data_IF_510772611249
#
_entry.id   IF_510772611249
#
_cell.length_a   1.000
_cell.length_b   1.000
_cell.length_c   1.000
_cell.angle_alpha   90.00
_cell.angle_beta   90.00
_cell.angle_gamma   90.00
#
_symmetry.space_group_name_H-M   'P 1'
#
loop_
_entity.id
_entity.type
_entity.pdbx_description
1 polymer ?
#
# COMPACT_ATOMS: atom_id res chain seq x y z
N UNK A 1 -27.18 -6.60 -8.83
CA UNK A 1 -26.72 -4.89 -8.18
C UNK A 1 -25.78 -4.94 -6.96
N UNK A 2 -24.33 -4.90 -7.04
CA UNK A 2 -23.49 -5.17 -8.27
C UNK A 2 -22.21 -4.97 -7.84
N UNK A 3 -21.08 -6.15 -7.40
CA UNK A 3 -19.90 -6.38 -7.04
C UNK A 3 -19.55 -6.73 -8.50
N UNK A 4 -20.05 -6.82 -9.51
CA UNK A 4 -19.60 -7.34 -10.64
C UNK A 4 -19.28 -6.23 -11.61
N UNK A 5 -19.28 -5.14 -11.47
CA UNK A 5 -19.14 -3.91 -12.03
C UNK A 5 -17.51 -3.18 -11.73
N UNK A 6 -16.87 -3.67 -11.31
CA UNK A 6 -15.28 -3.78 -11.10
C UNK A 6 -14.47 -5.02 -11.85
N UNK A 7 -14.93 -6.24 -12.13
CA UNK A 7 -14.35 -7.38 -12.75
C UNK A 7 -14.17 -7.41 -14.41
N UNK A 8 -15.08 -6.45 -15.17
CA UNK A 8 -15.01 -6.82 -16.62
C UNK A 8 -14.11 -5.69 -16.73
N UNK A 9 -12.73 -5.71 -16.89
CA UNK A 9 -11.76 -5.61 -18.34
C UNK A 9 -11.09 -6.62 -17.62
N UNK A 10 -10.62 -7.64 -16.82
CA UNK A 10 -9.74 -8.27 -16.68
C UNK A 10 -9.67 -9.44 -17.41
N UNK A 11 -10.36 -9.35 -18.41
CA UNK A 11 -10.41 -10.97 -19.54
C UNK A 11 -9.95 -10.34 -20.57
N UNK A 12 -9.61 -9.18 -21.19
CA UNK A 12 -8.93 -9.03 -22.42
C UNK A 12 -7.24 -9.40 -22.78
N UNK A 13 -6.85 -10.09 -21.89
CA UNK A 13 -5.49 -10.55 -21.75
C UNK A 13 -4.26 -9.37 -21.73
N UNK A 14 -5.11 -8.38 -21.28
CA UNK A 14 -4.60 -6.84 -20.81
C UNK A 14 -3.66 -7.25 -20.16
N UNK A 15 -2.39 -6.92 -19.89
CA UNK A 15 -1.01 -7.10 -18.96
C UNK A 15 -1.65 -5.76 -18.02
N UNK A 16 -2.27 -6.20 -16.86
CA UNK A 16 -2.16 -5.18 -15.76
C UNK A 16 -0.54 -5.13 -15.09
N UNK A 17 0.57 -4.57 -16.00
CA UNK A 17 1.61 -4.18 -15.11
C UNK A 17 1.50 -3.41 -13.48
N UNK A 18 1.71 -4.11 -12.31
CA UNK A 18 1.07 -3.71 -10.95
C UNK A 18 2.71 -3.16 -10.64
N UNK A 19 3.03 -1.91 -10.82
CA UNK A 19 4.60 -1.74 -10.44
C UNK A 19 4.20 -1.81 -8.87
N UNK A 20 4.45 -2.54 -7.98
CA UNK A 20 4.75 -2.89 -6.56
C UNK A 20 6.53 -2.28 -6.13
N UNK A 21 6.17 -0.77 -6.27
CA UNK A 21 7.42 -0.28 -5.73
C UNK A 21 7.37 -0.38 -3.93
N UNK A 22 8.92 -0.81 -4.05
CA UNK A 22 9.17 -1.60 -2.53
C UNK A 22 9.13 -0.29 -1.57
N UNK A 23 8.19 0.88 -1.41
CA UNK A 23 8.02 1.42 -0.76
C UNK A 23 8.08 1.04 0.76
N UNK A 24 8.20 0.25 0.99
CA UNK A 24 8.45 -0.13 2.13
C UNK A 24 9.31 0.31 2.97
N UNK A 25 10.29 -0.23 2.01
CA UNK A 25 11.91 0.71 2.47
C UNK A 25 12.36 2.31 2.65
N UNK A 26 11.51 2.62 1.66
CA UNK A 26 11.84 3.38 0.94
C UNK A 26 10.98 5.05 1.83
N UNK A 27 10.05 4.13 2.55
CA UNK A 27 9.10 5.06 3.61
C UNK A 27 9.53 5.27 4.99
N UNK A 28 10.67 4.22 5.40
CA UNK A 28 11.32 4.51 6.44
C UNK A 28 12.23 5.41 6.52
N UNK A 29 12.78 5.70 5.45
CA UNK A 29 13.60 7.17 5.27
C UNK A 29 13.30 8.35 5.05
N UNK A 30 11.44 8.47 4.58
CA UNK A 30 11.26 9.72 4.19
C UNK A 30 10.44 10.49 6.16
N UNK A 31 10.34 11.62 6.14
CA UNK A 31 9.57 11.97 7.45
C UNK A 31 8.28 11.94 6.96
N UNK A 32 7.74 11.17 7.44
CA UNK A 32 6.14 11.11 7.55
C UNK A 32 5.10 11.76 7.59
N UNK A 33 5.64 13.58 8.15
CA UNK A 33 5.08 14.49 8.05
C UNK A 33 5.07 14.92 6.96
N UNK A 34 5.36 14.70 5.96
CA UNK A 34 5.67 15.09 4.61
C UNK A 34 5.34 14.93 3.51
N UNK A 35 5.36 13.59 4.17
CA UNK A 35 4.72 12.35 2.73
C UNK A 35 3.12 13.03 3.15
N UNK A 36 3.09 12.71 4.51
CA UNK A 36 1.07 12.99 4.48
C UNK A 36 0.85 14.29 4.39
N UNK A 37 1.63 15.54 4.31
CA UNK A 37 1.32 16.61 3.66
C UNK A 37 1.02 16.63 2.15
N UNK A 38 2.10 15.98 2.03
CA UNK A 38 2.19 15.66 0.22
C UNK A 38 0.82 15.00 -0.95
N UNK A 39 0.70 14.24 -0.03
CA UNK A 39 -0.35 13.19 0.19
C UNK A 39 -1.67 13.92 0.02
N UNK A 40 -2.16 14.98 1.03
CA UNK A 40 -3.16 15.82 0.94
C UNK A 40 -3.33 16.94 0.01
N UNK A 41 -2.02 16.88 -0.12
CA UNK A 41 -2.23 18.31 -1.17
C UNK A 41 -2.64 17.30 -2.96
N UNK A 42 -2.01 16.35 -2.89
CA UNK A 42 -2.00 15.75 -3.65
C UNK A 42 -3.48 15.51 -3.97
N UNK A 43 -4.69 15.77 -3.29
CA UNK A 43 -6.16 15.43 -3.15
C UNK A 43 -6.75 14.49 -3.00
N UNK A 44 -5.98 13.95 -2.13
CA UNK A 44 -6.06 11.95 -1.39
C UNK A 44 -7.15 12.54 0.07
N UNK A 45 -8.19 11.89 -0.11
CA UNK A 45 -9.30 11.73 0.73
C UNK A 45 -8.35 11.71 2.34
N UNK A 46 -9.08 12.66 3.05
CA UNK A 46 -8.42 12.30 4.62
C UNK A 46 -9.09 10.89 5.14
N UNK A 47 -9.53 9.84 4.76
CA UNK A 47 -9.51 8.94 5.14
C UNK A 47 -8.36 7.66 4.54
N UNK A 48 -7.80 8.20 3.24
CA UNK A 48 -6.65 7.15 2.57
C UNK A 48 -5.22 8.15 3.23
N UNK A 49 -5.19 8.79 3.32
CA UNK A 49 -4.22 9.91 4.51
C UNK A 49 -3.93 9.45 5.92
N UNK A 50 -5.00 8.75 6.22
CA UNK A 50 -5.73 8.52 8.16
C UNK A 50 -5.07 7.12 7.82
N UNK A 51 -4.88 6.24 6.75
CA UNK A 51 -4.97 4.77 6.45
C UNK A 51 -3.69 4.92 6.28
N UNK A 52 -2.96 5.68 5.05
CA UNK A 52 -1.30 5.69 5.08
C UNK A 52 -0.87 6.15 6.30
N UNK A 53 -0.89 6.80 7.36
CA UNK A 53 -0.86 7.90 8.82
C UNK A 53 -0.67 6.16 9.36
N UNK A 54 -1.37 5.44 9.86
CA UNK A 54 -1.68 4.42 10.16
C UNK A 54 -1.07 3.10 9.98
N UNK A 55 -0.51 2.76 8.46
CA UNK A 55 0.09 1.92 7.89
C UNK A 55 1.56 1.90 8.22
N UNK A 56 2.51 3.42 8.17
CA UNK A 56 3.34 3.79 8.37
C UNK A 56 3.82 4.05 10.10
N UNK A 57 2.83 3.83 10.69
CA UNK A 57 3.62 3.44 12.04
C UNK A 57 3.44 2.04 12.46
N UNK A 58 4.45 1.95 13.36
CA UNK A 58 4.66 0.47 14.56
C UNK A 58 4.84 -1.04 13.38
N UNK A 59 5.50 -0.53 12.35
CA UNK A 59 5.60 -1.80 11.04
C UNK A 59 6.61 -3.03 12.29
N UNK A 60 5.81 -4.19 12.09
CA UNK A 60 6.74 -4.89 12.36
C UNK A 60 6.07 -6.26 11.53
N UNK A 61 8.03 -6.76 11.02
CA UNK A 61 8.08 -7.58 9.89
C UNK A 61 8.20 -9.09 10.03
N UNK A 62 7.40 -9.57 10.05
CA UNK A 62 7.92 -11.51 10.00
C UNK A 62 7.37 -12.13 9.03
N UNK A 63 8.82 -12.68 8.28
CA UNK A 63 8.93 -13.75 7.31
C UNK A 63 8.84 -15.20 7.41
N UNK A 64 8.13 -15.84 6.62
CA UNK A 64 8.27 -17.48 6.31
C UNK A 64 9.46 -18.14 5.02
N UNK A 65 9.60 -18.57 5.80
CA UNK A 65 10.91 -19.68 5.27
C UNK A 65 10.50 -21.06 5.36
N UNK A 66 10.28 -21.69 3.98
CA UNK A 66 10.41 -22.69 4.43
C UNK A 66 9.26 -23.48 5.41
N UNK A 67 8.19 -23.00 5.45
CA UNK A 67 6.76 -23.01 6.92
C UNK A 67 8.09 -22.82 8.42
N UNK A 68 8.86 -22.06 8.54
CA UNK A 68 9.57 -21.40 9.51
C UNK A 68 9.11 -20.05 9.46
N UNK A 69 8.62 -19.14 10.69
CA UNK A 69 8.29 -18.17 10.88
C UNK A 69 9.19 -17.29 11.70
N UNK A 70 10.09 -15.91 11.15
CA UNK A 70 10.43 -15.15 12.21
C UNK A 70 9.62 -15.01 13.65
N UNK A 71 10.52 -14.38 14.32
CA UNK A 71 9.91 -13.06 15.51
C UNK A 71 8.96 -12.31 14.70
N UNK A 72 8.63 -11.27 16.00
CA UNK A 72 7.52 -9.83 15.35
C UNK A 72 8.62 -8.85 15.69
#
# INVERSE_FOLDING_TARGET
MGIDKVTHPVDEGKAVDVVFLDFSKAFGTVPHSILLDKLSNCGMSGLTVCWVKNWLKGRAQSVVVNGATSGW
#
